data_IF_492852413740
#
_entry.id   IF_492852413740
#
_cell.length_a   1.000
_cell.length_b   1.000
_cell.length_c   1.000
_cell.angle_alpha   90.00
_cell.angle_beta   90.00
_cell.angle_gamma   90.00
#
_symmetry.space_group_name_H-M   'P 1'
#
loop_
_entity.id
_entity.type
_entity.pdbx_description
1 polymer ?
#
# COMPACT_ATOMS: atom_id res chain seq x y z
N UNK A 1 -13.19 12.07 17.38
CA UNK A 1 -13.98 10.71 16.46
C UNK A 1 -14.17 11.93 14.98
N UNK A 2 -13.89 10.78 13.85
CA UNK A 2 -14.21 11.73 13.01
C UNK A 2 -15.45 11.64 12.37
N UNK A 3 -16.24 12.47 11.39
CA UNK A 3 -17.43 12.74 10.64
C UNK A 3 -17.43 11.44 10.07
N UNK A 4 -16.95 10.84 9.36
CA UNK A 4 -16.79 9.66 8.41
C UNK A 4 -15.56 8.90 8.70
N UNK A 5 -16.02 7.69 8.92
CA UNK A 5 -15.03 6.50 8.79
C UNK A 5 -15.00 5.32 8.15
N UNK A 6 -14.05 4.95 7.65
CA UNK A 6 -14.33 3.92 6.63
C UNK A 6 -13.23 2.91 7.21
N UNK A 7 -13.70 1.91 7.65
CA UNK A 7 -13.07 0.67 8.18
C UNK A 7 -13.71 -0.94 7.86
N UNK A 8 -12.53 -1.02 7.19
CA UNK A 8 -12.52 -2.82 6.73
C UNK A 8 -12.02 -3.89 7.43
N UNK A 9 -11.94 -4.25 8.50
CA UNK A 9 -11.46 -5.41 9.17
C UNK A 9 -11.60 -6.42 8.80
N UNK A 10 -11.51 -6.91 7.51
CA UNK A 10 -11.23 -7.92 6.70
C UNK A 10 -10.03 -7.62 5.72
N UNK A 11 -9.31 -6.16 5.75
CA UNK A 11 -8.21 -5.91 4.73
C UNK A 11 -6.93 -6.12 5.45
N UNK A 12 -6.00 -6.97 5.12
CA UNK A 12 -4.76 -7.68 5.34
C UNK A 12 -3.92 -6.10 5.59
N UNK A 13 -3.66 -4.95 4.68
CA UNK A 13 -3.48 -3.66 4.78
C UNK A 13 -4.26 -2.65 4.71
N UNK A 14 -3.96 -1.87 5.59
CA UNK A 14 -4.49 -0.25 5.30
C UNK A 14 -4.16 0.68 3.87
N UNK A 15 -3.32 0.23 3.24
CA UNK A 15 -2.84 0.20 2.08
C UNK A 15 -3.59 0.12 0.95
N UNK A 16 -4.67 -1.04 1.40
CA UNK A 16 -5.44 -1.94 0.70
C UNK A 16 -6.59 -0.77 0.33
N UNK A 17 -7.38 -0.50 1.96
CA UNK A 17 -8.95 0.67 1.86
C UNK A 17 -8.09 2.34 1.21
N UNK A 18 -6.69 2.31 0.89
CA UNK A 18 -6.54 3.69 0.88
C UNK A 18 -6.83 3.36 -1.32
N UNK A 19 -6.05 2.55 -1.55
CA UNK A 19 -6.07 1.87 -2.83
C UNK A 19 -7.35 2.09 -3.44
N UNK A 20 -8.33 1.01 -2.70
CA UNK A 20 -10.12 1.39 -2.79
C UNK A 20 -10.59 2.48 -3.06
N UNK A 21 -9.70 3.44 -1.79
CA UNK A 21 -10.93 4.90 -2.29
C UNK A 21 -10.03 5.67 -3.21
N UNK A 22 -8.76 5.54 -3.34
CA UNK A 22 -8.62 6.13 -4.44
C UNK A 22 -8.61 5.83 -5.97
N UNK A 23 -9.20 4.82 -5.90
CA UNK A 23 -9.98 4.12 -7.52
C UNK A 23 -11.37 4.72 -7.01
N UNK A 24 -11.93 4.61 -6.21
CA UNK A 24 -13.38 5.06 -6.09
C UNK A 24 -13.86 7.16 -6.30
N UNK A 25 -12.35 7.37 -5.92
CA UNK A 25 -12.10 8.89 -6.54
C UNK A 25 -11.69 8.89 -7.67
N UNK A 26 -11.97 8.01 -8.44
CA UNK A 26 -10.94 8.76 -9.99
C UNK A 26 -9.84 9.24 -9.58
N UNK A 27 -9.00 8.97 -8.74
CA UNK A 27 -7.89 9.64 -8.68
C UNK A 27 -6.42 8.97 -9.12
N UNK A 28 -5.46 9.88 -9.92
CA UNK A 28 -4.14 9.22 -10.74
C UNK A 28 -3.48 8.43 -10.03
N UNK A 29 -3.29 7.09 -9.94
CA UNK A 29 -2.28 6.35 -9.05
C UNK A 29 -0.89 6.84 -10.13
N UNK A 30 0.13 8.03 -9.61
CA UNK A 30 1.44 8.14 -10.06
C UNK A 30 1.92 7.50 -8.88
N UNK A 31 3.35 7.71 -9.38
CA UNK A 31 4.45 6.94 -8.43
C UNK A 31 4.56 7.96 -7.12
N UNK A 32 4.64 9.07 -7.18
CA UNK A 32 4.76 9.62 -5.54
C UNK A 32 3.37 8.98 -4.94
N UNK A 33 1.73 8.89 -5.47
CA UNK A 33 1.10 8.33 -4.73
C UNK A 33 1.30 7.08 -4.23
N UNK A 34 1.77 5.94 -5.23
CA UNK A 34 2.00 4.64 -5.49
C UNK A 34 3.16 4.54 -4.14
N UNK A 35 4.30 5.30 -4.70
CA UNK A 35 5.73 4.79 -3.67
C UNK A 35 5.05 5.32 -1.91
N UNK A 36 4.16 6.22 -1.70
CA UNK A 36 3.29 6.24 0.11
C UNK A 36 2.35 4.99 0.00
N UNK A 37 1.76 4.34 -1.00
CA UNK A 37 0.89 3.44 -0.53
C UNK A 37 1.88 2.11 -0.90
N UNK A 38 3.08 1.65 -1.42
CA UNK A 38 3.98 0.75 -1.18
C UNK A 38 4.49 0.61 0.41
N UNK A 39 4.82 1.99 1.04
CA UNK A 39 5.77 1.64 2.09
C UNK A 39 4.67 1.28 3.10
N UNK A 40 3.21 1.65 3.14
CA UNK A 40 2.40 1.28 4.20
C UNK A 40 1.97 -0.56 3.80
N UNK A 41 2.03 -0.51 2.82
CA UNK A 41 1.73 -2.30 2.08
C UNK A 41 3.07 -3.02 2.73
N UNK A 42 4.11 -2.52 2.39
CA UNK A 42 5.47 -3.44 2.61
C UNK A 42 5.39 -3.20 4.55
N UNK A 43 5.05 -2.36 5.34
CA UNK A 43 5.09 -1.85 6.96
C UNK A 43 3.75 -2.77 7.33
N UNK A 44 2.42 -3.16 6.66
CA UNK A 44 1.71 -4.01 7.47
C UNK A 44 1.65 -5.25 6.79
N UNK A 45 1.95 -5.48 6.00
CA UNK A 45 2.20 -7.51 5.77
C UNK A 45 3.89 -7.76 6.31
N UNK A 46 4.80 -6.81 6.81
CA UNK A 46 5.92 -7.10 7.48
C UNK A 46 7.22 -7.51 6.47
N UNK A 47 7.29 -6.54 5.34
CA UNK A 47 7.37 -6.84 4.18
C UNK A 47 6.82 -8.36 3.36
N UNK A 48 5.93 -8.63 2.88
CA UNK A 48 5.25 -9.82 2.75
C UNK A 48 5.27 -10.72 3.59
N UNK A 49 5.98 -10.97 4.32
CA UNK A 49 5.87 -12.21 5.54
C UNK A 49 4.36 -12.92 5.34
N UNK A 50 3.74 -12.00 5.66
CA UNK A 50 2.37 -12.44 6.01
C UNK A 50 1.26 -11.79 4.62
N UNK A 51 1.95 -11.96 3.72
CA UNK A 51 1.32 -11.48 2.15
C UNK A 51 0.08 -12.69 1.49
N UNK A 52 -1.02 -12.70 0.85
CA UNK A 52 -2.07 -12.90 0.41
C UNK A 52 -1.84 -12.88 -0.91
N UNK A 53 -1.93 -13.84 -2.30
CA UNK A 53 -2.13 -13.54 -3.28
C UNK A 53 -2.71 -12.14 -3.57
N UNK A 54 -3.79 -11.78 -2.74
CA UNK A 54 -4.07 -10.13 -3.31
C UNK A 54 -3.28 -8.59 -2.71
N UNK A 55 -2.70 -9.46 -1.70
CA UNK A 55 -1.56 -8.44 -1.52
C UNK A 55 -0.47 -8.11 -2.55
N UNK A 56 0.04 -9.01 -3.15
CA UNK A 56 0.60 -9.12 -4.45
C UNK A 56 0.94 -8.61 -5.84
N UNK A 57 -0.62 -8.68 -5.89
CA UNK A 57 -1.49 -7.82 -7.10
C UNK A 57 -1.59 -6.37 -6.83
N UNK A 58 -1.78 -6.14 -5.26
CA UNK A 58 -1.60 -4.56 -4.97
C UNK A 58 -0.33 -4.12 -5.25
N UNK A 59 0.87 -4.94 -4.59
CA UNK A 59 2.50 -4.94 -4.89
C UNK A 59 2.68 -4.98 -6.69
N UNK A 60 2.05 -5.36 -7.27
CA UNK A 60 2.32 -5.51 -8.63
C UNK A 60 1.92 -4.24 -9.49
N UNK A 61 0.29 -3.35 -9.12
CA UNK A 61 0.03 -2.58 -9.43
C UNK A 61 0.86 -1.15 -8.94
N UNK A 62 1.30 -1.03 -7.81
CA UNK A 62 1.95 -0.23 -7.27
C UNK A 62 3.63 0.25 -8.44
N UNK A 63 3.99 -1.11 -8.67
CA UNK A 63 5.66 -1.32 -9.32
C UNK A 63 4.80 -1.28 -10.84
N UNK A 64 3.87 -0.95 -11.38
CA UNK A 64 3.57 -0.91 -12.83
C UNK A 64 3.15 0.37 -12.97
N UNK A 65 3.29 1.55 -11.71
CA UNK A 65 2.82 3.02 -11.36
C UNK A 65 4.46 3.45 -11.27
N UNK A 66 5.31 2.63 -11.21
CA UNK A 66 6.35 3.43 -10.89
C UNK A 66 7.46 3.71 -10.05
N UNK A 67 6.84 2.65 -8.87
CA UNK A 67 7.31 2.40 -7.63
C UNK A 67 9.03 1.47 -7.99
N UNK A 68 10.11 2.26 -6.97
CA UNK A 68 11.31 1.19 -7.05
C UNK A 68 10.97 0.61 -5.42
N UNK A 69 10.96 -0.30 -5.40
CA UNK A 69 10.84 -1.20 -4.42
C UNK A 69 11.58 -1.51 -2.98
N UNK A 70 13.43 -1.41 -3.87
CA UNK A 70 13.99 -1.31 -3.05
C UNK A 70 14.91 -0.42 -2.50
N UNK A 71 14.64 1.00 -3.29
CA UNK A 71 14.73 2.28 -2.45
C UNK A 71 13.83 2.38 -1.52
N UNK A 72 12.29 1.72 -1.72
CA UNK A 72 11.10 2.10 -0.46
C UNK A 72 11.50 1.01 0.66
N UNK A 73 11.51 0.00 0.41
CA UNK A 73 11.74 -1.16 1.47
C UNK A 73 12.92 -0.90 2.58
N UNK A 74 14.41 -0.71 1.57
CA UNK A 74 15.57 -0.78 2.48
C UNK A 74 15.76 0.26 3.38
N UNK A 75 15.10 1.74 3.29
CA UNK A 75 15.07 2.68 4.63
C UNK A 75 14.26 1.66 5.82
N UNK A 76 13.37 1.48 5.38
CA UNK A 76 11.98 0.54 6.70
C UNK A 76 12.77 -0.41 7.43
N UNK A 77 13.66 -0.56 6.72
CA UNK A 77 14.43 -2.36 7.10
C UNK A 77 15.68 -1.60 8.10
N UNK A 78 16.50 -0.73 7.58
CA UNK A 78 17.47 -0.26 8.43
C UNK A 78 17.34 0.36 9.77
N UNK A 79 15.76 0.95 9.76
CA UNK A 79 15.25 1.74 11.10
C UNK A 79 14.52 1.00 12.15
N UNK A 80 15.35 -0.23 12.32
CA UNK A 80 15.45 -1.68 13.20
C UNK A 80 16.83 -2.21 13.83
#
# INVERSE_FOLDING_TARGET
>A
FGTVNVVDPEAEATALVVLRLLDELGAELDEPVARCVYAGLVTDTRSFRHATPSTHEVAARLLAAGVDAEAVARPLMDSH
#
